data_IF_177933970180
#
_entry.id   IF_177933970180
#
_cell.length_a   1.000
_cell.length_b   1.000
_cell.length_c   1.000
_cell.angle_alpha   90.00
_cell.angle_beta   90.00
_cell.angle_gamma   90.00
#
_symmetry.space_group_name_H-M   'P 1'
#
loop_
_entity.id
_entity.type
_entity.pdbx_description
1 polymer ?
#
# COMPACT_ATOMS: atom_id res chain seq x y z
N UNK A 1 15.03 36.66 8.70
CA UNK A 1 13.55 37.20 7.52
C UNK A 1 12.59 35.62 7.35
N UNK A 2 11.92 35.58 7.52
CA UNK A 2 10.58 34.59 7.72
C UNK A 2 10.84 33.33 6.01
N UNK A 3 10.40 32.29 6.48
CA UNK A 3 10.07 31.17 5.33
C UNK A 3 9.06 31.81 5.05
N UNK A 4 8.91 32.36 3.62
CA UNK A 4 6.66 32.66 3.05
C UNK A 4 6.68 30.99 3.01
N UNK A 5 5.66 30.47 3.76
CA UNK A 5 4.49 29.66 3.80
C UNK A 5 5.19 28.56 2.38
N UNK A 6 5.29 27.40 2.47
CA UNK A 6 5.06 26.31 1.51
C UNK A 6 3.99 25.91 0.94
N UNK A 7 2.97 26.69 2.07
CA UNK A 7 1.36 25.99 2.50
C UNK A 7 0.36 26.52 1.38
N UNK A 8 0.88 27.67 0.39
CA UNK A 8 -0.40 28.02 -0.67
C UNK A 8 -0.06 28.58 -1.67
N UNK A 9 0.87 27.71 -2.41
CA UNK A 9 1.43 27.63 -3.85
C UNK A 9 0.02 27.69 -4.83
N UNK A 10 0.28 28.48 -6.18
CA UNK A 10 -0.78 28.67 -6.80
C UNK A 10 -1.03 26.71 -7.38
N UNK A 11 -0.23 26.06 -7.82
CA UNK A 11 -0.22 24.88 -8.04
C UNK A 11 -1.47 23.83 -6.91
N UNK A 12 -0.95 23.97 -5.68
CA UNK A 12 -1.57 23.37 -4.41
C UNK A 12 -3.73 23.72 -4.56
N UNK A 13 -3.45 24.96 -4.80
CA UNK A 13 -4.77 26.06 -5.29
C UNK A 13 -5.96 25.51 -6.00
N UNK A 14 -5.24 25.11 -7.12
CA UNK A 14 -5.70 24.43 -8.52
C UNK A 14 -5.71 22.98 -8.31
N UNK A 15 -4.99 22.32 -8.15
CA UNK A 15 -5.14 21.00 -7.70
C UNK A 15 -6.19 20.85 -6.43
N UNK A 16 -6.34 21.29 -4.99
CA UNK A 16 -7.38 21.19 -4.27
C UNK A 16 -8.78 21.82 -4.84
N UNK A 17 -8.64 23.05 -5.73
CA UNK A 17 -9.88 23.20 -6.38
C UNK A 17 -10.60 22.11 -7.70
N UNK A 18 -9.84 21.43 -7.84
CA UNK A 18 -9.85 20.28 -9.04
C UNK A 18 -10.36 18.86 -8.14
N UNK A 19 -10.12 18.73 -6.69
CA UNK A 19 -10.51 17.53 -6.23
C UNK A 19 -11.87 17.74 -5.75
N UNK A 20 -12.16 19.34 -5.23
CA UNK A 20 -13.44 19.49 -4.42
C UNK A 20 -14.48 19.25 -5.81
N UNK A 21 -14.41 19.80 -7.03
CA UNK A 21 -14.93 19.90 -8.00
C UNK A 21 -15.40 18.71 -8.71
N UNK A 22 -13.88 17.81 -8.55
CA UNK A 22 -14.09 16.53 -9.24
C UNK A 22 -15.02 15.64 -7.30
N UNK A 23 -15.14 15.73 -6.91
CA UNK A 23 -16.08 14.94 -5.81
C UNK A 23 -17.51 15.10 -5.49
N UNK A 24 -17.57 16.42 -6.18
CA UNK A 24 -19.45 17.07 -5.69
C UNK A 24 -19.78 17.19 -6.93
N UNK A 25 -19.01 16.74 -8.42
CA UNK A 25 -20.01 16.60 -9.81
C UNK A 25 -18.92 15.85 -10.92
N UNK A 26 -18.01 15.00 -10.21
CA UNK A 26 -17.82 14.05 -10.84
C UNK A 26 -16.62 14.47 -12.33
N UNK A 27 -15.79 13.66 -13.29
CA UNK A 27 -15.39 14.03 -13.93
C UNK A 27 -15.42 14.88 -15.06
N UNK A 28 -16.84 15.43 -15.10
CA UNK A 28 -17.41 16.36 -16.21
C UNK A 28 -17.58 17.90 -15.35
N UNK A 29 -17.18 17.59 -14.32
CA UNK A 29 -17.49 19.10 -13.24
C UNK A 29 -15.79 19.94 -13.45
N UNK A 30 -14.85 18.64 -13.94
CA UNK A 30 -13.44 19.03 -13.87
C UNK A 30 -13.60 19.45 -15.35
N UNK A 31 -13.60 20.85 -15.37
CA UNK A 31 -12.57 21.96 -16.66
C UNK A 31 -11.86 22.49 -16.62
N UNK A 32 -10.73 23.07 -17.14
CA UNK A 32 -9.46 23.72 -17.01
C UNK A 32 -10.43 25.59 -16.74
N UNK A 33 -11.49 25.74 -17.52
CA UNK A 33 -12.23 27.12 -16.73
C UNK A 33 -13.20 27.09 -15.46
N UNK A 34 -13.85 25.65 -15.25
CA UNK A 34 -14.32 25.64 -13.55
C UNK A 34 -13.10 25.86 -12.53
N UNK A 35 -12.32 24.89 -13.01
CA UNK A 35 -11.24 24.86 -11.90
C UNK A 35 -10.11 26.21 -11.58
N UNK A 36 -10.02 26.86 -12.94
CA UNK A 36 -9.93 28.22 -12.79
C UNK A 36 -10.20 29.07 -12.26
N UNK A 37 -11.68 29.12 -12.16
CA UNK A 37 -12.41 29.77 -11.73
C UNK A 37 -12.56 29.36 -10.20
N UNK A 38 -12.82 28.21 -9.45
CA UNK A 38 -13.09 27.77 -8.64
C UNK A 38 -11.66 28.14 -7.77
N UNK A 39 -10.91 28.28 -7.96
CA UNK A 39 -9.22 28.61 -7.57
C UNK A 39 -8.92 30.01 -7.79
N UNK A 40 -9.81 30.68 -8.36
CA UNK A 40 -9.64 32.39 -8.34
C UNK A 40 -8.58 32.37 -9.09
N UNK A 41 -8.42 31.92 -10.25
CA UNK A 41 -7.17 31.97 -11.39
C UNK A 41 -7.62 32.30 -12.52
N UNK A 42 -6.89 32.70 -13.47
CA UNK A 42 -7.48 32.62 -14.99
C UNK A 42 -7.13 31.60 -15.69
N UNK A 43 -8.09 31.22 -16.50
CA UNK A 43 -7.52 29.79 -17.40
C UNK A 43 -6.30 29.44 -17.81
N UNK A 44 -5.14 30.57 -18.49
CA UNK A 44 -3.80 30.43 -18.97
C UNK A 44 -2.93 30.02 -17.73
N UNK A 45 -3.15 30.15 -16.67
CA UNK A 45 -2.13 29.79 -15.82
C UNK A 45 -2.66 27.80 -15.33
N UNK A 46 -4.04 27.29 -15.74
CA UNK A 46 -4.13 25.99 -15.52
C UNK A 46 -2.89 25.42 -16.93
N UNK A 47 -2.91 25.59 -18.21
CA UNK A 47 -2.52 25.52 -19.33
C UNK A 47 -0.61 25.19 -18.89
N UNK A 48 -0.15 26.57 -18.22
CA UNK A 48 1.51 26.84 -17.87
C UNK A 48 1.88 26.29 -16.36
N UNK A 49 1.21 25.22 -15.74
CA UNK A 49 1.35 25.10 -14.73
C UNK A 49 1.31 23.06 -14.88
N UNK A 50 -0.25 22.97 -16.15
CA UNK A 50 -0.23 21.44 -15.83
C UNK A 50 -0.30 20.79 -17.24
N UNK A 51 -0.03 21.70 -18.27
CA UNK A 51 0.38 21.65 -19.43
C UNK A 51 -1.17 21.74 -20.31
N UNK A 52 -2.24 20.62 -20.29
CA UNK A 52 -3.40 20.32 -20.28
C UNK A 52 -4.80 19.70 -19.17
N UNK A 53 -5.47 19.23 -19.77
CA UNK A 53 -6.78 18.65 -18.45
C UNK A 53 -5.96 17.08 -17.93
N UNK A 54 -4.97 16.44 -18.66
CA UNK A 54 -4.37 15.07 -18.54
C UNK A 54 -3.65 15.31 -17.50
N UNK A 55 -2.33 16.79 -17.64
CA UNK A 55 -1.73 16.83 -16.67
C UNK A 55 -2.45 17.61 -15.22
N UNK A 56 -3.26 18.25 -15.67
CA UNK A 56 -4.18 18.27 -14.16
C UNK A 56 -4.60 17.26 -13.54
N UNK A 57 -5.43 16.40 -13.96
CA UNK A 57 -5.62 14.94 -13.54
C UNK A 57 -4.59 14.35 -13.23
N UNK A 58 -3.60 14.10 -14.05
CA UNK A 58 -2.38 13.59 -13.46
C UNK A 58 -1.94 14.47 -11.74
N UNK A 59 -1.81 15.77 -11.78
CA UNK A 59 -1.64 15.85 -10.29
C UNK A 59 -2.90 15.64 -9.36
N UNK A 60 -3.88 15.64 -9.92
CA UNK A 60 -4.73 15.37 -8.95
C UNK A 60 -5.13 13.70 -8.11
N UNK A 61 -4.55 13.07 -8.83
CA UNK A 61 -4.21 11.56 -8.74
C UNK A 61 -2.76 11.74 -7.70
N UNK A 62 -1.57 12.30 -7.72
CA UNK A 62 -0.60 12.75 -7.27
C UNK A 62 -0.91 13.34 -5.59
N UNK A 63 -2.02 13.92 -5.81
CA UNK A 63 -2.41 14.40 -4.54
C UNK A 63 -3.24 13.80 -3.80
N UNK A 64 -4.20 12.66 -4.05
CA UNK A 64 -4.92 11.86 -3.83
C UNK A 64 -4.01 11.11 -3.08
N UNK A 65 -2.60 10.52 -4.07
CA UNK A 65 -2.48 9.50 -3.03
C UNK A 65 -1.08 10.07 -1.75
N UNK A 66 -1.02 11.16 -1.96
CA UNK A 66 0.06 11.95 -0.57
C UNK A 66 -1.28 11.59 0.00
N UNK A 67 -2.76 11.94 0.29
CA UNK A 67 -3.96 11.96 1.44
C UNK A 67 -4.19 10.82 2.38
N UNK A 68 -3.62 9.62 1.18
CA UNK A 68 -3.82 8.16 1.02
C UNK A 68 -2.51 7.42 2.04
N UNK A 69 -1.51 7.79 1.09
CA UNK A 69 -0.37 7.97 1.98
C UNK A 69 0.24 8.41 3.71
N UNK A 70 -0.71 9.43 3.72
CA UNK A 70 -0.50 10.05 5.05
C UNK A 70 -1.81 9.43 6.40
N UNK A 71 -3.17 9.63 5.76
CA UNK A 71 -3.80 8.43 6.39
C UNK A 71 -3.35 7.28 6.68
N UNK A 72 -2.86 6.33 5.90
CA UNK A 72 -1.81 5.34 5.88
C UNK A 72 -0.70 5.36 7.68
N UNK A 73 0.02 6.69 7.63
CA UNK A 73 0.70 6.99 8.16
C UNK A 73 0.74 7.09 9.82
N UNK A 74 -0.65 8.03 10.03
CA UNK A 74 -0.92 8.66 11.11
C UNK A 74 -1.48 7.15 11.45
N UNK A 75 -2.24 6.19 11.29
CA UNK A 75 -2.62 4.91 11.97
C UNK A 75 -1.45 3.69 11.91
N UNK A 76 -0.23 3.64 11.46
CA UNK A 76 0.78 2.88 11.38
C UNK A 76 1.34 2.85 12.69
N UNK A 77 1.34 3.98 13.70
CA UNK A 77 2.01 4.53 14.98
C UNK A 77 1.27 3.87 16.27
N UNK A 78 0.12 3.16 15.76
CA UNK A 78 -0.34 1.99 17.01
C UNK A 78 0.32 1.18 16.78
N UNK A 79 1.49 0.55 17.75
CA UNK A 79 2.29 -0.84 17.50
C UNK A 79 0.96 -2.13 17.64
N UNK A 80 0.60 -2.55 16.72
CA UNK A 80 -0.34 -3.90 16.53
C UNK A 80 0.50 -5.11 17.36
N UNK A 81 -0.07 -5.58 18.73
CA UNK A 81 0.99 -7.11 18.83
C UNK A 81 0.25 -7.62 17.60
N UNK A 82 -0.28 -7.63 16.86
CA UNK A 82 -1.15 -8.80 15.77
C UNK A 82 -0.47 -8.06 14.49
N UNK A 83 -0.10 -8.98 13.91
CA UNK A 83 0.57 -7.95 12.51
C UNK A 83 -1.04 -8.93 11.41
N UNK A 84 -1.56 -9.68 11.70
CA UNK A 84 -2.92 -9.75 10.64
C UNK A 84 -3.79 -8.77 11.06
N UNK A 85 -3.80 -8.97 12.04
CA UNK A 85 -4.78 -7.40 12.46
C UNK A 85 -4.34 -6.57 12.02
N UNK A 86 -3.20 -5.96 12.21
CA UNK A 86 -2.16 -4.83 10.87
C UNK A 86 -2.88 -4.90 9.37
N UNK A 87 -2.89 -6.00 8.87
CA UNK A 87 -3.51 -6.84 7.81
C UNK A 87 -4.43 -6.25 7.35
N UNK A 88 -5.39 -6.76 8.33
CA UNK A 88 -6.72 -6.32 8.47
C UNK A 88 -7.23 -4.88 7.90
N UNK A 89 -6.98 -4.07 9.27
CA UNK A 89 -6.87 -2.40 9.30
C UNK A 89 -6.58 -1.64 8.09
N UNK A 90 -5.24 -2.47 7.28
CA UNK A 90 -4.79 -1.77 6.39
C UNK A 90 -5.65 -2.14 4.91
N UNK A 91 -6.05 -3.37 4.97
CA UNK A 91 -7.20 -3.39 4.11
C UNK A 91 -8.38 -2.67 4.16
N UNK A 92 -8.93 -2.43 5.37
CA UNK A 92 -9.90 -1.59 5.88
C UNK A 92 -9.80 -0.25 4.74
N UNK A 93 -8.82 0.63 5.93
CA UNK A 93 -8.06 2.15 5.10
C UNK A 93 -8.29 1.84 3.65
N UNK A 94 -7.49 0.94 2.99
CA UNK A 94 -7.99 0.88 1.33
C UNK A 94 -9.10 1.26 0.81
N UNK A 95 -10.10 0.80 1.10
CA UNK A 95 -11.39 0.04 0.83
C UNK A 95 -12.34 1.15 1.22
N UNK A 96 -11.70 1.67 2.43
CA UNK A 96 -13.02 2.96 2.99
C UNK A 96 -12.59 4.33 2.33
N UNK A 97 -11.06 4.42 2.21
CA UNK A 97 -10.79 5.38 0.77
C UNK A 97 -11.53 5.43 -0.26
N UNK A 98 -11.77 4.32 -0.89
CA UNK A 98 -11.71 3.91 -2.07
C UNK A 98 -13.34 4.11 -2.58
N UNK A 99 -14.19 3.73 -1.53
CA UNK A 99 -15.87 3.71 -1.12
C UNK A 99 -16.19 5.28 -0.93
N UNK A 100 -15.70 5.69 0.04
CA UNK A 100 -15.83 7.35 0.72
C UNK A 100 -15.40 8.26 -0.65
N UNK A 101 -13.89 8.25 -1.39
CA UNK A 101 -13.78 9.08 -2.89
C UNK A 101 -13.98 8.42 -4.26
N UNK A 102 -14.68 7.79 -4.59
CA UNK A 102 -14.84 7.33 -5.52
C UNK A 102 -14.31 7.78 -6.67
N UNK A 103 -14.20 9.42 -7.02
CA UNK A 103 -14.01 9.72 -8.56
C UNK A 103 -12.44 9.96 -8.09
N UNK A 104 -12.21 10.33 -6.92
CA UNK A 104 -10.91 10.68 -6.60
C UNK A 104 -10.07 9.24 -7.01
N UNK A 105 -10.49 8.34 -6.33
CA UNK A 105 -10.12 6.78 -6.37
C UNK A 105 -9.68 6.49 -7.91
N UNK A 106 -10.86 6.69 -8.70
CA UNK A 106 -11.12 6.17 -10.33
C UNK A 106 -9.96 7.01 -10.75
N UNK A 107 -9.88 8.48 -10.54
CA UNK A 107 -8.42 9.08 -11.46
C UNK A 107 -7.21 8.19 -10.55
N UNK A 108 -6.82 8.36 -9.47
CA UNK A 108 -6.11 7.58 -9.03
C UNK A 108 -5.44 6.36 -9.77
N UNK A 109 -6.68 5.45 -9.54
CA UNK A 109 -6.42 3.79 -10.62
C UNK A 109 -6.11 4.65 -12.26
N UNK A 110 -6.34 5.28 -12.85
CA UNK A 110 -6.42 5.68 -13.94
C UNK A 110 -5.12 6.41 -14.45
N UNK A 111 -4.59 7.28 -13.51
CA UNK A 111 -3.48 8.05 -13.74
C UNK A 111 -2.19 6.85 -13.73
N UNK A 112 -1.15 7.39 -14.97
CA UNK A 112 0.26 6.65 -15.39
C UNK A 112 1.24 7.52 -15.37
N UNK A 113 1.55 8.99 -14.84
CA UNK A 113 2.66 10.04 -14.80
C UNK A 113 3.36 9.66 -13.60
N UNK A 114 4.28 10.11 -14.04
CA UNK A 114 5.67 9.66 -12.86
C UNK A 114 5.74 10.39 -11.39
N UNK A 115 4.93 11.10 -11.38
CA UNK A 115 4.62 11.20 -10.03
C UNK A 115 3.63 10.41 -9.48
N UNK A 116 2.11 9.94 -10.15
CA UNK A 116 1.64 9.05 -9.48
C UNK A 116 2.35 7.65 -9.34
N UNK A 117 3.32 7.07 -10.20
CA UNK A 117 4.12 5.88 -10.57
C UNK A 117 4.87 5.60 -9.32
N UNK A 118 5.45 6.93 -8.54
CA UNK A 118 6.22 7.17 -7.37
C UNK A 118 5.41 6.63 -6.67
N UNK A 119 4.35 7.49 -6.32
CA UNK A 119 3.49 7.26 -5.05
C UNK A 119 2.87 6.34 -4.87
N UNK A 120 2.30 5.62 -5.81
CA UNK A 120 1.90 4.05 -6.32
C UNK A 120 2.94 3.09 -5.30
N UNK A 121 3.98 3.50 -6.06
CA UNK A 121 5.24 2.57 -5.46
C UNK A 121 5.79 2.76 -3.80
N UNK A 122 5.40 3.79 -3.20
CA UNK A 122 6.08 4.16 -1.79
C UNK A 122 4.46 3.63 -1.51
N UNK A 123 2.95 3.67 -1.75
CA UNK A 123 1.93 2.58 -1.15
C UNK A 123 2.02 1.29 -1.30
N UNK A 124 3.00 1.09 -2.28
CA UNK A 124 3.26 -0.95 -2.50
C UNK A 124 4.40 -1.34 -1.32
N UNK A 125 5.23 0.19 -1.55
CA UNK A 125 6.21 -0.47 0.15
C UNK A 125 5.96 -0.79 1.10
N UNK A 126 4.69 0.04 1.44
CA UNK A 126 4.29 0.26 2.75
C UNK A 126 3.44 -1.48 2.74
N UNK A 127 3.12 -1.91 1.72
CA UNK A 127 2.28 -3.32 2.02
C UNK A 127 3.24 -4.34 2.10
N UNK A 128 4.68 -4.09 1.17
CA UNK A 128 5.11 -5.04 1.26
C UNK A 128 5.94 -5.49 2.78
N UNK A 129 6.38 -4.13 3.37
CA UNK A 129 6.83 -4.10 4.59
C UNK A 129 5.89 -5.34 5.40
N UNK A 130 4.56 -4.43 5.47
CA UNK A 130 3.64 -5.24 6.10
C UNK A 130 3.26 -7.40 5.82
N UNK A 131 3.84 -7.74 4.44
CA UNK A 131 3.57 -8.83 4.05
C UNK A 131 5.33 -9.64 4.55
N UNK A 132 6.00 -8.64 4.55
CA UNK A 132 7.27 -9.38 5.11
C UNK A 132 7.29 -9.33 6.51
N UNK A 133 6.59 -8.58 7.33
CA UNK A 133 6.23 -8.86 8.53
C UNK A 133 5.88 -10.15 9.07
N UNK A 134 4.38 -10.11 8.12
CA UNK A 134 3.94 -11.39 8.06
C UNK A 134 4.54 -12.68 7.47
N UNK A 135 5.53 -12.81 7.17
CA UNK A 135 6.88 -14.08 6.03
C UNK A 135 7.11 -14.26 7.87
N UNK A 136 7.87 -12.99 8.12
CA UNK A 136 9.32 -13.10 9.31
C UNK A 136 8.60 -13.68 10.62
N UNK A 137 7.31 -13.51 10.77
CA UNK A 137 6.42 -14.22 11.95
C UNK A 137 5.93 -15.92 11.56
N UNK A 138 6.27 -16.30 10.23
CA UNK A 138 5.54 -17.63 9.84
C UNK A 138 4.28 -17.68 9.62
N UNK A 139 3.82 -16.37 9.20
CA UNK A 139 1.86 -16.71 9.83
C UNK A 139 1.76 -16.28 7.84
N UNK A 140 2.90 -16.22 6.94
CA UNK A 140 2.29 -16.57 5.66
C UNK A 140 2.07 -18.30 5.06
N UNK A 141 0.77 -18.45 3.91
CA UNK A 141 0.64 -19.47 3.39
C UNK A 141 1.21 -19.29 2.10
N UNK A 142 1.35 -18.48 1.19
CA UNK A 142 2.06 -18.02 0.10
C UNK A 142 2.84 -17.26 0.27
N UNK A 143 3.65 -17.11 -1.11
CA UNK A 143 4.73 -16.05 -1.15
C UNK A 143 4.08 -14.74 -0.71
N UNK A 144 5.64 -14.13 -0.73
CA UNK A 144 5.33 -12.78 -0.67
C UNK A 144 4.75 -11.42 -1.59
N UNK A 145 5.23 -11.99 -2.63
CA UNK A 145 4.75 -11.21 -4.08
C UNK A 145 3.10 -12.00 -4.04
N UNK A 146 2.86 -13.16 -4.60
CA UNK A 146 1.47 -13.27 -4.33
C UNK A 146 0.74 -13.23 -3.11
N UNK A 147 1.05 -12.84 -2.03
CA UNK A 147 0.20 -12.51 -1.05
C UNK A 147 -0.12 -10.80 -1.31
N UNK A 148 0.94 -9.98 -1.84
CA UNK A 148 0.78 -8.78 -2.23
C UNK A 148 -0.28 -8.63 -3.12
N UNK A 149 -0.08 -9.11 -4.19
CA UNK A 149 -0.75 -8.94 -5.15
C UNK A 149 -2.33 -9.53 -5.26
N UNK A 150 -2.91 -10.56 -4.08
CA UNK A 150 -4.03 -10.81 -3.66
C UNK A 150 -4.42 -10.02 -2.87
N UNK A 151 -3.82 -9.42 -2.00
CA UNK A 151 -4.38 -8.21 -0.93
C UNK A 151 -4.82 -6.96 -1.78
N UNK A 152 -3.86 -6.43 -3.02
CA UNK A 152 -4.22 -5.61 -4.01
C UNK A 152 -5.63 -6.12 -4.73
N UNK A 153 -6.17 -7.47 -5.59
CA UNK A 153 -6.74 -7.65 -5.96
C UNK A 153 -8.00 -7.80 -5.13
N UNK A 154 -8.45 -8.05 -4.28
CA UNK A 154 -9.46 -8.13 -3.69
C UNK A 154 -9.56 -6.16 -3.56
N UNK A 155 -8.89 -5.75 -2.46
CA UNK A 155 -9.52 -4.43 -1.94
C UNK A 155 -9.46 -4.11 -3.29
N UNK A 156 -9.40 -3.45 -4.27
CA UNK A 156 -9.48 -3.20 -5.86
C UNK A 156 -10.81 -4.08 -6.29
N UNK A 157 -10.98 -5.05 -6.19
CA UNK A 157 -12.20 -5.97 -6.73
C UNK A 157 -13.42 -5.42 -5.83
N UNK A 158 -13.45 -5.13 -4.43
CA UNK A 158 -13.85 -4.67 -3.44
C UNK A 158 -14.50 -3.48 -3.81
N UNK A 159 -13.71 -2.20 -4.10
CA UNK A 159 -14.05 -0.54 -4.58
C UNK A 159 -14.88 -0.95 -5.47
N UNK A 160 -14.39 -1.63 -6.65
CA UNK A 160 -14.98 -1.22 -7.87
C UNK A 160 -16.27 -2.11 -7.62
N UNK A 161 -16.58 -3.09 -7.04
CA UNK A 161 -17.74 -3.81 -7.26
C UNK A 161 -18.97 -3.21 -6.52
N UNK A 162 -18.30 -2.63 -5.16
CA UNK A 162 -19.22 -1.55 -4.35
C UNK A 162 -19.89 -0.90 -5.01
N UNK A 163 -18.48 0.08 -6.00
CA UNK A 163 -19.52 1.39 -6.57
C UNK A 163 -20.14 0.80 -7.96
N UNK A 164 -19.81 -0.17 -9.01
CA UNK A 164 -20.83 -1.08 -9.58
C UNK A 164 -22.07 -1.36 -8.96
N UNK A 165 -22.17 -1.85 -7.63
CA UNK A 165 -23.57 -2.02 -7.46
C UNK A 165 -24.33 -0.78 -6.71
N UNK A 166 -26.00 -1.10 -7.44
CA UNK A 166 -26.90 0.07 -7.04
C UNK A 166 -26.56 0.14 -5.70
N UNK A 167 -26.73 1.62 -5.22
CA UNK A 167 -26.84 1.72 -3.88
C UNK A 167 -28.12 1.08 -2.75
N UNK A 168 -29.23 0.79 -3.66
CA UNK A 168 -29.95 0.28 -2.81
C UNK A 168 -29.90 -1.42 -2.52
N UNK A 169 -28.68 -1.82 -3.20
CA UNK A 169 -28.96 -3.06 -3.51
C UNK A 169 -27.18 -3.61 -2.58
N UNK A 170 -26.38 -2.68 -1.61
CA UNK A 170 -25.13 -2.58 -1.45
C UNK A 170 -24.94 -3.38 -0.05
N UNK A 171 -24.80 -4.49 0.19
CA UNK A 171 -24.49 -5.02 1.18
C UNK A 171 -22.95 -4.79 1.91
N UNK A 172 -22.80 -4.21 3.12
CA UNK A 172 -21.40 -4.08 3.24
C UNK A 172 -20.64 -5.14 4.27
N UNK A 173 -21.49 -6.11 4.80
CA UNK A 173 -20.70 -7.44 4.54
C UNK A 173 -20.07 -8.09 3.84
N UNK A 174 -20.51 -7.90 2.12
CA UNK A 174 -19.70 -8.00 1.38
C UNK A 174 -18.02 -7.88 1.73
N UNK A 175 -18.10 -6.54 1.91
CA UNK A 175 -16.75 -5.92 2.60
C UNK A 175 -15.63 -6.84 3.28
N UNK A 176 -16.48 -6.79 4.26
CA UNK A 176 -16.35 -7.58 5.71
C UNK A 176 -15.62 -9.38 5.55
N UNK A 177 -16.83 -9.88 4.19
CA UNK A 177 -16.39 -11.40 4.09
C UNK A 177 -15.33 -11.07 2.77
N UNK A 178 -15.33 -10.34 2.09
CA UNK A 178 -14.03 -10.42 1.08
C UNK A 178 -12.65 -10.29 1.73
N UNK A 179 -12.65 -9.50 2.83
CA UNK A 179 -11.44 -9.09 3.68
C UNK A 179 -11.33 -10.76 4.82
N UNK A 180 -11.92 -10.71 5.36
CA UNK A 180 -12.03 -12.03 6.14
C UNK A 180 -11.49 -13.25 5.01
N UNK A 181 -11.78 -13.45 3.80
CA UNK A 181 -11.23 -14.31 2.90
C UNK A 181 -10.23 -14.89 2.64
N UNK A 182 -9.79 -13.15 2.08
CA UNK A 182 -8.82 -13.00 1.48
C UNK A 182 -7.63 -13.09 2.96
N UNK A 183 -7.74 -12.59 4.38
CA UNK A 183 -7.01 -13.07 5.20
C UNK A 183 -7.09 -14.58 5.42
N UNK A 184 -7.91 -15.40 5.58
CA UNK A 184 -7.62 -16.51 5.90
C UNK A 184 -7.00 -17.23 4.79
N UNK A 185 -7.02 -16.88 3.02
CA UNK A 185 -6.51 -17.11 2.05
C UNK A 185 -4.81 -17.35 2.36
N UNK A 186 -4.59 -16.02 2.64
CA UNK A 186 -2.96 -15.92 2.87
C UNK A 186 -1.96 -15.66 3.99
N UNK A 187 -3.23 -16.34 5.38
CA UNK A 187 -2.23 -15.94 6.58
C UNK A 187 -2.53 -17.60 7.01
N UNK A 188 -1.93 -17.89 8.39
CA UNK A 188 -1.82 -19.42 9.16
C UNK A 188 -3.21 -18.36 10.23
N UNK A 189 -3.48 -19.52 11.22
CA UNK A 189 -4.70 -18.88 12.42
C UNK A 189 -3.10 -18.83 13.26
N UNK A 190 -2.29 -19.90 13.31
CA UNK A 190 -1.16 -20.01 14.40
C UNK A 190 0.21 -19.76 13.41
N UNK A 191 1.23 -18.95 14.16
CA UNK A 191 2.33 -18.65 12.99
C UNK A 191 3.56 -20.23 13.41
N UNK A 192 4.02 -20.19 12.43
CA UNK A 192 4.86 -21.63 12.26
C UNK A 192 6.00 -21.58 13.05
N UNK A 193 6.12 -20.36 13.60
CA UNK A 193 7.81 -20.18 14.55
C UNK A 193 7.07 -19.02 15.50
N UNK A 194 7.21 -20.06 17.10
CA UNK A 194 7.00 -18.97 18.21
C UNK A 194 7.17 -18.29 18.21
N UNK A 195 6.59 -16.65 18.96
CA UNK A 195 7.03 -15.45 18.80
C UNK A 195 7.90 -15.27 19.69
N UNK A 196 8.36 -16.18 20.49
CA UNK A 196 9.42 -16.27 21.60
C UNK A 196 11.26 -16.36 20.57
N UNK A 197 10.90 -16.61 19.08
CA UNK A 197 11.81 -17.24 18.73
C UNK A 197 11.87 -16.00 17.22
N UNK A 198 11.27 -14.81 17.29
CA UNK A 198 11.18 -13.93 15.58
C UNK A 198 12.50 -13.75 15.84
N UNK A 199 13.06 -14.20 14.90
CA UNK A 199 14.73 -13.07 14.39
C UNK A 199 15.59 -13.87 13.69
N UNK A 200 16.35 -13.63 12.51
CA UNK A 200 17.30 -14.37 11.65
C UNK A 200 17.97 -15.29 12.41
N UNK A 201 18.55 -15.06 13.72
CA UNK A 201 19.23 -15.93 14.26
C UNK A 201 18.53 -17.50 14.60
N UNK A 202 16.87 -17.30 14.96
CA UNK A 202 16.30 -18.10 15.12
C UNK A 202 16.03 -18.79 13.59
N UNK A 203 15.49 -18.26 13.26
CA UNK A 203 15.14 -18.79 11.83
C UNK A 203 16.35 -19.83 11.09
N UNK A 204 17.56 -19.46 10.89
CA UNK A 204 18.67 -19.99 10.93
C UNK A 204 19.08 -21.15 11.56
N UNK A 205 18.71 -21.03 13.22
CA UNK A 205 18.73 -22.37 13.72
C UNK A 205 17.94 -23.83 13.14
N UNK A 206 16.52 -22.76 13.03
CA UNK A 206 15.66 -23.95 12.38
C UNK A 206 15.46 -24.76 11.40
N UNK A 207 15.91 -23.64 10.02
CA UNK A 207 16.32 -24.13 8.67
C UNK A 207 17.64 -25.01 9.33
N UNK A 208 18.57 -25.11 9.83
CA UNK A 208 19.66 -26.07 9.56
C UNK A 208 18.98 -27.24 10.43
N UNK A 209 18.66 -27.17 11.50
CA UNK A 209 18.24 -28.66 12.08
C UNK A 209 16.74 -29.37 10.93
N UNK A 210 16.49 -28.61 10.25
CA UNK A 210 15.42 -29.25 9.14
C UNK A 210 15.66 -29.82 8.14
N UNK A 211 17.16 -29.57 7.59
CA UNK A 211 17.94 -29.84 6.30
C UNK A 211 18.68 -31.58 6.43
N UNK A 212 18.07 -32.20 5.37
CA UNK A 212 19.32 -33.72 5.67
C UNK A 212 19.72 -33.49 4.75
N UNK A 213 20.62 -34.81 5.56
CA UNK A 213 21.90 -34.53 4.75
C UNK A 213 22.41 -34.65 3.76
N UNK A 214 21.66 -35.24 2.59
CA UNK A 214 21.73 -35.49 1.21
C UNK A 214 20.37 -34.77 0.52
N UNK A 215 20.82 -33.53 0.61
CA UNK A 215 19.44 -32.73 -0.11
C UNK A 215 20.38 -32.29 -1.76
N UNK A 216 19.62 -33.40 -2.57
CA UNK A 216 19.90 -33.50 -3.81
C UNK A 216 19.36 -32.36 -5.08
N UNK A 217 19.18 -31.69 -4.34
CA UNK A 217 18.94 -29.97 -4.96
C UNK A 217 20.09 -29.20 -4.97
N UNK A 218 21.29 -29.23 -3.88
CA UNK A 218 22.33 -28.86 -3.61
C UNK A 218 23.55 -29.45 -4.00
N UNK A 219 24.68 -28.75 -4.70
CA UNK A 219 25.97 -29.71 -4.48
C UNK A 219 26.75 -29.83 -3.54
N UNK A 220 27.33 -30.45 -3.10
CA UNK A 220 28.39 -30.36 -1.94
C UNK A 220 28.96 -29.46 -1.55
N UNK A 221 29.62 -28.13 -2.19
CA UNK A 221 29.97 -27.23 -2.18
C UNK A 221 28.87 -26.31 -1.32
N UNK A 222 27.95 -25.97 -2.40
CA UNK A 222 26.86 -25.29 -1.86
C UNK A 222 25.94 -25.80 -0.45
N UNK A 223 25.89 -26.62 -0.42
CA UNK A 223 25.72 -27.44 1.13
C UNK A 223 26.61 -26.85 2.37
N UNK A 224 28.15 -26.93 1.91
CA UNK A 224 29.14 -26.40 2.97
C UNK A 224 28.29 -25.14 3.15
N UNK A 225 28.11 -23.98 1.78
CA UNK A 225 28.32 -22.46 1.95
C UNK A 225 27.11 -22.08 2.38
N UNK A 226 26.03 -23.07 2.28
CA UNK A 226 24.70 -23.03 3.09
C UNK A 226 24.85 -23.18 4.62
N UNK A 227 25.02 -24.27 4.87
CA UNK A 227 25.69 -24.28 6.51
C UNK A 227 26.40 -23.61 7.16
N UNK A 228 27.71 -22.91 6.60
CA UNK A 228 28.34 -21.85 6.95
C UNK A 228 27.55 -20.37 7.45
N UNK A 229 27.04 -20.24 6.65
CA UNK A 229 25.66 -19.36 6.54
C UNK A 229 24.93 -19.06 7.10
N UNK A 230 24.15 -20.25 7.85
CA UNK A 230 23.00 -20.69 8.69
C UNK A 230 23.98 -20.50 9.83
N UNK A 231 25.29 -21.11 10.72
CA UNK A 231 26.13 -20.89 11.69
C UNK A 231 26.44 -19.58 11.58
N UNK A 232 26.77 -18.68 10.95
CA UNK A 232 26.85 -16.81 11.06
C UNK A 232 25.57 -16.24 11.64
N UNK A 233 24.79 -16.28 10.57
CA UNK A 233 23.40 -15.85 11.07
C UNK A 233 22.87 -16.27 12.55
N UNK A 234 23.10 -17.65 13.01
CA UNK A 234 22.73 -18.09 14.11
C UNK A 234 23.24 -17.55 15.33
N UNK A 235 24.28 -17.08 15.35
CA UNK A 235 25.89 -16.65 16.26
C UNK A 235 25.47 -14.68 16.14
N UNK A 236 25.13 -14.49 15.20
CA UNK A 236 24.87 -12.90 14.91
C UNK A 236 24.04 -11.62 15.83
N UNK A 237 23.28 -12.43 16.16
CA UNK A 237 22.21 -12.08 17.25
C UNK A 237 22.60 -10.69 18.64
N UNK A 238 23.30 -10.31 18.40
CA UNK A 238 24.43 -9.80 19.41
C UNK A 238 25.30 -8.33 19.68
N UNK A 239 25.85 -7.90 18.02
CA UNK A 239 26.12 -6.29 18.01
C UNK A 239 26.14 -6.07 16.05
N UNK A 240 26.54 -5.53 16.06
CA UNK A 240 26.47 -4.42 15.16
C UNK A 240 28.60 -4.31 14.96
N UNK A 241 28.29 -4.64 13.77
CA UNK A 241 29.83 -4.43 12.72
C UNK A 241 30.32 -3.44 12.64
N UNK A 242 30.85 -2.18 13.49
CA UNK A 242 31.42 -1.22 13.47
C UNK A 242 32.66 -1.08 11.89
#
# INVERSE_FOLDING_TARGET
MARRDSTDSPRRRIVTAAVELLEKGGPDAVSTRAVAAAAGMQPPAIYRLFGDKEGLLEAVAEHGYGQFLESKRAQLDLAPEDPVEELRRGWDLVVEFGVSRPELFAVMNRATGRGVDMAHRAGLEVLYGRVRRLAAGGWLRVDEELAAQIIQATGQGAVTTWHSTPADRRNPELLTLLRESMVAAITRVEPTVPATETGPAAAARALRAALPDDADVLSDAEQHLLREWLTRLASDGGAPHT
#
